data_IF_769729079707
#
_entry.id   IF_769729079707
#
_cell.length_a   1.000
_cell.length_b   1.000
_cell.length_c   1.000
_cell.angle_alpha   90.00
_cell.angle_beta   90.00
_cell.angle_gamma   90.00
#
_symmetry.space_group_name_H-M   'P 1'
#
loop_
_entity.id
_entity.type
_entity.pdbx_description
1 polymer ?
#
# COMPACT_ATOMS: atom_id res chain seq x y z
N UNK A 1 16.72 -16.43 10.21
CA UNK A 1 17.03 -15.40 9.98
C UNK A 1 16.90 -15.24 9.55
N UNK A 2 15.57 -14.40 10.65
CA UNK A 2 14.45 -13.85 10.10
C UNK A 2 14.75 -11.89 9.59
N UNK A 3 13.70 -12.13 8.21
CA UNK A 3 13.68 -10.54 7.93
C UNK A 3 11.95 -10.77 7.99
N UNK A 4 11.21 -10.49 8.71
CA UNK A 4 9.62 -10.06 8.83
C UNK A 4 9.45 -8.66 8.00
N UNK A 5 8.89 -8.84 6.71
CA UNK A 5 8.18 -7.79 6.13
C UNK A 5 6.97 -8.16 5.92
N UNK A 6 6.18 -7.27 5.99
CA UNK A 6 4.78 -7.22 5.16
C UNK A 6 4.65 -5.89 5.18
N UNK A 7 5.20 -5.18 3.76
CA UNK A 7 4.28 -3.89 3.74
C UNK A 7 4.49 -3.49 2.52
N UNK A 8 3.95 -3.15 1.45
CA UNK A 8 4.42 -2.70 0.17
C UNK A 8 5.89 -3.13 -0.57
N UNK A 9 5.13 -3.59 -1.73
CA UNK A 9 6.15 -3.99 -2.75
C UNK A 9 7.69 -3.51 -2.61
N UNK A 10 8.62 -4.52 -3.11
CA UNK A 10 10.28 -4.24 -2.62
C UNK A 10 10.86 -5.05 -1.97
N UNK A 11 11.11 -6.17 -1.38
CA UNK A 11 11.78 -6.74 -0.22
C UNK A 11 13.44 -7.51 -1.08
N UNK A 12 14.22 -6.92 -0.32
CA UNK A 12 15.50 -7.87 -0.09
C UNK A 12 16.91 -7.00 -0.66
N UNK A 13 17.42 -6.03 -0.99
CA UNK A 13 18.90 -6.36 -0.79
C UNK A 13 19.78 -6.31 0.23
N UNK A 14 20.26 -7.25 0.82
CA UNK A 14 21.20 -7.40 1.51
C UNK A 14 22.41 -6.25 1.31
N UNK A 15 22.64 -5.67 2.73
CA UNK A 15 24.20 -4.75 3.16
C UNK A 15 25.37 -5.00 2.51
N UNK A 16 25.87 -3.90 1.81
CA UNK A 16 27.42 -4.21 1.96
C UNK A 16 27.68 -2.24 1.99
N UNK A 17 28.06 -1.69 2.83
CA UNK A 17 28.22 -0.74 2.80
C UNK A 17 29.86 0.14 1.89
N UNK A 18 29.75 1.11 1.88
CA UNK A 18 30.72 2.28 1.53
C UNK A 18 30.43 3.76 1.51
N UNK A 19 31.23 4.41 2.64
CA UNK A 19 30.80 5.73 2.62
C UNK A 19 31.40 6.13 1.43
N UNK A 20 30.68 7.53 0.71
CA UNK A 20 31.64 8.25 0.48
C UNK A 20 30.72 9.89 0.54
N UNK A 21 31.15 11.32 1.16
CA UNK A 21 30.27 12.68 1.19
C UNK A 21 30.65 13.17 -0.20
N UNK A 22 29.68 13.35 -0.85
CA UNK A 22 30.15 15.12 -1.45
C UNK A 22 28.55 15.50 -1.56
N UNK A 23 28.45 17.00 -1.43
CA UNK A 23 27.82 17.62 -1.62
C UNK A 23 27.30 18.26 -3.21
N UNK A 24 26.42 18.13 -3.85
CA UNK A 24 25.94 18.67 -5.12
C UNK A 24 24.28 18.53 -5.57
N UNK A 25 23.65 19.41 -5.26
CA UNK A 25 22.14 19.74 -6.16
C UNK A 25 22.67 19.07 -7.84
N UNK A 26 21.88 17.90 -8.02
CA UNK A 26 21.90 17.52 -9.35
C UNK A 26 20.73 16.40 -9.36
N UNK A 27 19.83 17.11 -10.75
CA UNK A 27 18.76 15.76 -10.64
C UNK A 27 18.64 14.64 -10.23
N UNK A 28 17.70 14.01 -9.81
CA UNK A 28 17.59 12.61 -9.57
C UNK A 28 17.83 11.87 -10.53
N UNK A 29 19.34 11.22 -11.03
CA UNK A 29 19.61 10.43 -12.08
C UNK A 29 18.79 8.80 -11.20
N UNK A 30 18.01 7.83 -11.76
CA UNK A 30 17.38 6.90 -11.33
C UNK A 30 18.84 6.12 -10.40
N UNK A 31 18.39 5.67 -9.27
CA UNK A 31 19.27 4.59 -8.52
C UNK A 31 18.66 3.43 -9.02
N UNK A 32 20.12 2.91 -9.73
CA UNK A 32 19.68 1.49 -10.46
C UNK A 32 19.73 0.52 -8.99
N UNK A 33 19.04 -0.41 -8.67
CA UNK A 33 19.26 -1.46 -7.79
C UNK A 33 20.13 -2.28 -8.07
N UNK A 34 20.84 -2.53 -6.72
CA UNK A 34 22.21 -3.42 -6.84
C UNK A 34 21.99 -4.75 -7.10
N UNK A 35 22.93 -4.70 -8.47
CA UNK A 35 23.08 -6.15 -8.91
C UNK A 35 22.89 -7.35 -7.94
N UNK A 36 22.01 -8.09 -7.71
CA UNK A 36 21.86 -8.97 -7.23
C UNK A 36 22.83 -10.57 -7.76
N UNK A 37 23.63 -10.48 -7.72
CA UNK A 37 24.73 -11.67 -8.67
C UNK A 37 24.45 -12.74 -8.01
N UNK A 38 23.67 -13.62 -8.10
CA UNK A 38 23.42 -15.07 -8.15
C UNK A 38 23.29 -15.62 -6.25
N UNK A 39 22.41 -14.92 -6.17
CA UNK A 39 21.07 -15.34 -4.87
C UNK A 39 20.59 -16.84 -5.33
N UNK A 40 20.61 -17.88 -4.69
CA UNK A 40 19.65 -19.23 -4.74
C UNK A 40 18.53 -18.81 -4.59
N UNK A 41 17.39 -18.94 -5.63
CA UNK A 41 16.05 -18.83 -5.22
C UNK A 41 15.33 -19.15 -3.73
N UNK A 42 15.24 -18.95 -3.47
CA UNK A 42 14.47 -19.40 -2.13
C UNK A 42 13.20 -20.10 -2.08
N UNK A 43 13.22 -21.17 -1.76
CA UNK A 43 11.96 -22.49 -2.21
C UNK A 43 10.74 -21.62 -1.71
N UNK A 44 10.43 -22.13 -0.55
CA UNK A 44 9.07 -21.39 0.25
C UNK A 44 9.27 -20.75 1.59
N UNK A 45 8.59 -19.90 1.68
CA UNK A 45 8.48 -19.05 2.66
C UNK A 45 6.65 -19.19 3.17
N UNK A 46 6.97 -19.46 4.30
CA UNK A 46 5.56 -19.05 4.86
C UNK A 46 5.41 -18.38 6.78
N UNK A 47 4.39 -17.36 6.25
CA UNK A 47 3.82 -16.51 6.89
C UNK A 47 2.34 -17.00 7.51
N UNK A 48 1.93 -16.06 8.50
CA UNK A 48 0.93 -16.18 9.08
C UNK A 48 0.01 -15.10 9.10
N UNK A 49 -1.30 -14.81 9.05
CA UNK A 49 -1.87 -13.64 9.09
C UNK A 49 -3.14 -14.22 10.57
N UNK A 50 -3.70 -13.18 11.14
CA UNK A 50 -5.03 -13.50 11.64
C UNK A 50 -6.12 -13.85 10.71
N UNK A 51 -6.78 -14.60 11.36
CA UNK A 51 -8.34 -15.45 10.23
C UNK A 51 -9.42 -14.24 10.86
N UNK A 52 -9.18 -13.07 11.28
CA UNK A 52 -9.64 -11.76 11.54
C UNK A 52 -9.50 -10.96 10.26
N UNK A 53 -8.53 -10.79 9.91
CA UNK A 53 -7.80 -10.28 8.76
C UNK A 53 -8.25 -11.00 7.21
N UNK A 54 -9.55 -11.27 7.04
CA UNK A 54 -9.72 -11.50 5.17
C UNK A 54 -9.85 -10.72 4.60
N UNK A 55 -8.96 -10.95 3.18
CA UNK A 55 -9.55 -10.09 1.88
C UNK A 55 -11.08 -9.50 1.71
N UNK A 56 -11.30 -8.05 1.95
CA UNK A 56 -12.63 -7.63 1.51
C UNK A 56 -12.78 -7.94 -0.07
N UNK A 57 -11.78 -7.57 -0.55
CA UNK A 57 -11.42 -7.06 -2.13
C UNK A 57 -10.55 -7.34 -2.43
N UNK A 58 -10.16 -8.03 -4.00
CA UNK A 58 -9.55 -8.37 -5.03
C UNK A 58 -8.90 -6.92 -5.87
N UNK A 59 -9.69 -5.99 -5.76
CA UNK A 59 -9.74 -4.81 -6.61
C UNK A 59 -9.14 -3.55 -5.71
N UNK A 60 -7.72 -3.34 -6.23
CA UNK A 60 -7.24 -2.37 -5.20
C UNK A 60 -8.18 -0.92 -5.82
N UNK A 61 -8.43 -0.68 -6.84
CA UNK A 61 -8.62 0.60 -7.24
C UNK A 61 -10.30 1.00 -6.31
N UNK A 62 -10.82 -0.47 -6.06
CA UNK A 62 -12.38 -0.13 -5.00
C UNK A 62 -11.33 -0.03 -3.36
N UNK A 63 -10.69 -0.80 -2.74
CA UNK A 63 -10.28 -0.85 -1.65
C UNK A 63 -9.43 -0.52 -0.81
N UNK A 64 -9.55 0.54 0.44
CA UNK A 64 -9.05 1.13 1.34
C UNK A 64 -8.67 0.33 2.31
N UNK A 65 -8.76 -1.18 2.47
CA UNK A 65 -8.29 -1.59 3.66
C UNK A 65 -6.57 -2.01 3.45
N UNK A 66 -6.27 -1.59 4.56
CA UNK A 66 -4.80 -2.26 5.19
C UNK A 66 -4.71 -3.87 4.63
N UNK A 67 -5.22 -4.58 4.74
CA UNK A 67 -5.51 -6.12 4.71
C UNK A 67 -5.30 -6.33 3.04
N UNK A 68 -6.42 -5.76 2.27
CA UNK A 68 -6.50 -5.86 0.90
C UNK A 68 -5.10 -5.57 0.05
N UNK A 69 -4.61 -4.50 0.74
CA UNK A 69 -3.45 -3.33 0.00
C UNK A 69 -2.32 -4.69 0.52
N UNK A 70 -2.36 -5.39 1.84
CA UNK A 70 -0.85 -6.15 1.57
C UNK A 70 -0.99 -7.15 1.04
N UNK A 71 -2.19 -7.66 0.19
CA UNK A 71 -2.23 -8.98 -0.53
C UNK A 71 -1.71 -8.32 -1.87
N UNK A 72 -2.54 -7.39 -2.70
CA UNK A 72 -2.80 -7.12 -3.99
C UNK A 72 -1.90 -6.37 -4.26
N UNK A 73 -1.12 -5.52 -3.19
CA UNK A 73 0.08 -4.68 -3.83
C UNK A 73 1.65 -5.98 -3.93
N UNK A 74 1.53 -7.31 -3.61
CA UNK A 74 2.55 -8.26 -4.16
C UNK A 74 1.93 -8.72 -5.67
N UNK A 75 0.86 -8.77 -6.67
CA UNK A 75 -0.18 -8.74 -7.73
C UNK A 75 0.35 -8.28 -8.76
N UNK A 76 -0.03 -6.34 -8.06
CA UNK A 76 -0.25 -5.20 -8.88
C UNK A 76 0.89 -4.41 -8.38
N UNK A 77 1.45 -3.56 -9.22
CA UNK A 77 2.39 -2.78 -8.98
C UNK A 77 2.25 -1.27 -9.62
N UNK A 78 2.21 -0.05 -9.20
CA UNK A 78 1.92 0.88 -9.43
C UNK A 78 2.90 2.01 -10.22
N UNK A 79 2.73 3.28 -10.26
CA UNK A 79 4.47 3.80 -11.02
C UNK A 79 5.18 3.83 -10.22
N UNK A 80 5.08 3.94 -8.76
CA UNK A 80 6.06 3.86 -7.92
C UNK A 80 6.04 2.75 -6.76
N UNK A 81 7.22 2.52 -6.40
CA UNK A 81 7.42 1.56 -5.36
C UNK A 81 8.18 2.06 -4.36
N UNK A 82 8.34 0.88 -2.79
CA UNK A 82 9.68 1.79 -2.40
C UNK A 82 10.76 0.79 -1.79
N UNK A 83 12.04 1.60 -1.69
CA UNK A 83 12.85 0.83 -1.40
C UNK A 83 13.03 0.41 0.61
N UNK A 84 13.84 -0.65 0.69
CA UNK A 84 13.31 -1.31 1.98
C UNK A 84 13.76 -0.16 2.97
N UNK A 85 14.32 1.53 2.87
CA UNK A 85 14.58 2.30 3.19
C UNK A 85 12.85 3.14 3.41
N UNK A 86 12.17 3.03 2.59
CA UNK A 86 11.17 3.63 2.58
C UNK A 86 11.27 4.65 1.60
N UNK A 87 12.11 4.97 0.84
CA UNK A 87 12.37 6.05 0.03
C UNK A 87 11.34 5.21 -1.64
N UNK A 88 10.98 6.81 -1.92
CA UNK A 88 10.78 6.31 -3.44
C UNK A 88 11.42 5.67 -4.37
N UNK A 89 11.00 4.90 -4.95
CA UNK A 89 11.85 3.77 -5.90
C UNK A 89 10.87 3.98 -7.41
N UNK A 90 11.78 3.41 -8.48
CA UNK A 90 10.72 3.39 -9.73
C UNK A 90 10.10 1.79 -9.51
N UNK A 91 9.13 1.73 -10.35
CA UNK A 91 8.13 0.36 -10.37
C UNK A 91 7.70 0.63 -12.08
N UNK A 92 6.87 0.81 -12.38
CA UNK A 92 5.92 0.77 -13.77
C UNK A 92 6.42 2.11 -14.32
N UNK A 93 6.72 3.32 -13.66
CA UNK A 93 7.51 4.47 -14.18
C UNK A 93 9.10 4.58 -13.54
N UNK A 94 9.83 4.15 -14.64
CA UNK A 94 11.07 3.92 -14.65
C UNK A 94 11.65 5.24 -13.99
N UNK A 95 11.20 6.47 -14.46
CA UNK A 95 11.85 7.84 -14.22
C UNK A 95 10.60 9.08 -13.77
N UNK A 96 10.99 9.80 -13.62
CA UNK A 96 9.59 11.04 -13.04
C UNK A 96 10.83 12.15 -13.09
N UNK A 97 10.11 13.27 -13.01
CA UNK A 97 10.56 14.62 -13.29
C UNK A 97 9.19 15.58 -12.85
N UNK A 98 9.77 16.64 -12.17
CA UNK A 98 8.29 17.85 -12.35
C UNK A 98 8.87 19.12 -12.27
N UNK A 99 7.88 20.34 -12.42
CA UNK A 99 8.28 21.87 -12.92
C UNK A 99 8.69 22.04 -11.45
N UNK A 100 9.37 23.54 -11.76
CA UNK A 100 10.13 24.31 -10.93
C UNK A 100 9.21 24.49 -9.70
N UNK A 101 7.64 24.48 -9.82
CA UNK A 101 6.65 24.85 -8.79
C UNK A 101 6.76 23.76 -8.70
N UNK A 102 6.85 22.04 -8.11
CA UNK A 102 5.68 20.70 -8.79
C UNK A 102 4.55 20.58 -8.57
N UNK A 103 4.18 21.52 -9.94
CA UNK A 103 2.34 21.44 -9.77
C UNK A 103 2.54 20.44 -11.13
N UNK A 104 3.29 20.38 -11.91
CA UNK A 104 3.70 19.35 -13.14
C UNK A 104 4.41 18.32 -13.11
N UNK A 105 3.33 16.93 -13.21
CA UNK A 105 4.42 16.14 -13.24
C UNK A 105 5.00 15.13 -13.86
N UNK A 106 5.78 14.56 -14.54
CA UNK A 106 6.04 13.58 -15.81
C UNK A 106 6.63 12.21 -15.21
N UNK A 107 6.25 11.11 -15.85
CA UNK A 107 6.56 9.89 -15.26
C UNK A 107 6.73 9.24 -16.66
N UNK A 108 7.77 8.69 -16.65
CA UNK A 108 8.38 7.89 -17.86
C UNK A 108 8.12 6.41 -17.82
N UNK A 109 7.21 6.11 -18.43
CA UNK A 109 6.58 4.24 -17.80
C UNK A 109 7.92 3.42 -18.77
N UNK A 110 8.19 2.10 -18.78
CA UNK A 110 8.78 1.33 -18.48
C UNK A 110 7.51 0.33 -20.39
N UNK A 111 8.41 0.21 -21.26
CA UNK A 111 7.70 -0.51 -22.37
C UNK A 111 7.58 -1.89 -22.49
N UNK A 112 8.24 -2.78 -20.87
CA UNK A 112 8.16 -4.20 -20.87
C UNK A 112 7.07 -4.95 -19.60
N UNK A 113 5.89 -3.79 -19.63
CA UNK A 113 5.12 -4.28 -18.40
C UNK A 113 4.15 -5.04 -19.04
N UNK A 114 3.95 -5.93 -18.75
CA UNK A 114 2.27 -7.03 -19.37
C UNK A 114 1.39 -7.27 -18.44
N UNK A 115 0.24 -6.99 -18.63
CA UNK A 115 -1.22 -7.80 -17.52
C UNK A 115 -1.08 -9.51 -18.17
N UNK A 116 -0.97 -10.12 -17.47
CA UNK A 116 -0.93 -11.72 -17.18
C UNK A 116 -2.32 -11.88 -16.30
N UNK A 117 -2.79 -13.29 -16.75
CA UNK A 117 -4.32 -14.02 -16.26
C UNK A 117 -3.33 -14.86 -15.03
N UNK A 118 -4.54 -15.48 -14.69
CA UNK A 118 -4.14 -16.31 -13.14
C UNK A 118 -3.39 -17.55 -14.09
N UNK A 119 -3.25 -17.90 -15.14
CA UNK A 119 -2.59 -19.26 -15.82
C UNK A 119 -0.87 -18.22 -15.90
N UNK A 120 -0.67 -17.19 -15.90
CA UNK A 120 0.42 -16.76 -16.25
C UNK A 120 0.74 -16.43 -17.69
N UNK A 121 -0.79 -16.53 -17.99
CA UNK A 121 -0.42 -16.22 -19.58
C UNK A 121 -0.59 -14.21 -20.30
N UNK A 122 0.47 -13.96 -21.15
CA UNK A 122 0.10 -12.60 -21.72
C UNK A 122 -1.16 -12.30 -22.38
N UNK A 123 -1.60 -10.90 -21.53
CA UNK A 123 -2.95 -10.68 -22.15
C UNK A 123 -2.46 -9.84 -23.25
N UNK A 124 -2.16 -9.16 -22.76
CA UNK A 124 -1.48 -7.04 -23.07
C UNK A 124 -0.13 -6.21 -22.69
N UNK A 125 0.04 -5.14 -23.44
CA UNK A 125 1.26 -4.37 -22.54
C UNK A 125 0.28 -3.08 -22.10
N UNK A 126 1.27 -3.22 -20.39
CA UNK A 126 0.45 -2.11 -19.57
C UNK A 126 0.94 -0.65 -20.33
N UNK A 127 0.20 0.06 -20.80
CA UNK A 127 0.40 1.69 -21.10
C UNK A 127 0.08 2.74 -20.54
N UNK A 128 0.46 3.66 -20.59
CA UNK A 128 -0.11 5.27 -19.98
C UNK A 128 -1.90 5.27 -20.26
N UNK A 129 -2.43 4.82 -20.76
CA UNK A 129 -3.50 4.48 -20.98
C UNK A 129 -4.42 4.27 -19.61
N UNK A 130 -3.72 2.30 -19.56
CA UNK A 130 -4.41 1.79 -18.08
C UNK A 130 -4.50 2.92 -17.12
N UNK A 131 -3.42 3.84 -16.84
CA UNK A 131 -3.62 4.46 -15.98
C UNK A 131 -4.93 5.92 -16.09
N UNK A 132 -4.94 6.52 -17.10
CA UNK A 132 -6.26 6.74 -17.67
C UNK A 132 -7.77 6.26 -16.71
N UNK A 133 -7.38 5.09 -17.72
CA UNK A 133 -8.37 3.89 -16.96
C UNK A 133 -8.39 3.79 -15.47
N UNK A 134 -7.58 3.55 -14.79
CA UNK A 134 -7.43 3.23 -13.22
C UNK A 134 -8.07 4.71 -12.62
N UNK A 135 -7.62 5.63 -13.24
CA UNK A 135 -8.12 6.75 -12.26
C UNK A 135 -9.92 7.20 -12.55
N UNK A 136 -9.87 7.16 -13.98
CA UNK A 136 -11.47 7.46 -13.97
C UNK A 136 -12.36 6.21 -13.35
N UNK A 137 -11.92 5.52 -13.34
CA UNK A 137 -12.33 4.10 -12.49
C UNK A 137 -12.75 4.29 -11.08
N UNK A 138 -11.12 4.98 -10.19
CA UNK A 138 -11.66 5.62 -8.97
C UNK A 138 -12.37 6.57 -9.16
N UNK A 139 -12.06 7.41 -10.11
CA UNK A 139 -13.17 8.95 -9.92
C UNK A 139 -14.48 8.90 -10.53
N UNK A 140 -15.09 7.84 -10.79
CA UNK A 140 -16.53 7.63 -11.46
C UNK A 140 -16.89 6.72 -10.04
N UNK A 141 -18.15 8.26 -9.14
CA UNK A 141 -18.40 7.66 -7.68
C UNK A 141 -19.71 6.51 -8.29
N UNK A 142 -20.47 6.53 -9.13
CA UNK A 142 -21.47 5.71 -9.51
C UNK A 142 -21.40 4.26 -10.48
N UNK A 143 -20.27 4.49 -10.99
CA UNK A 143 -19.99 3.31 -11.56
C UNK A 143 -19.27 2.08 -10.87
N UNK A 144 -17.87 2.24 -9.90
CA UNK A 144 -17.33 2.27 -9.03
C UNK A 144 -17.39 2.04 -7.71
N UNK A 145 -18.17 3.10 -6.98
CA UNK A 145 -18.52 3.19 -5.42
C UNK A 145 -17.11 3.36 -4.94
N UNK A 146 -15.81 3.73 -5.47
CA UNK A 146 -14.51 3.27 -4.52
C UNK A 146 -14.45 3.85 -3.43
N UNK A 147 -13.79 3.51 -2.65
CA UNK A 147 -13.45 3.98 -0.89
C UNK A 147 -12.61 4.88 -1.12
N UNK A 148 -11.66 4.87 -1.76
CA UNK A 148 -10.06 5.34 -2.05
C UNK A 148 -9.80 6.56 -3.05
N UNK A 149 -10.70 7.43 -3.04
CA UNK A 149 -10.74 8.40 -3.70
C UNK A 149 -10.13 9.92 -3.41
N UNK A 150 -9.67 9.30 -1.77
CA UNK A 150 -9.45 11.00 -0.83
C UNK A 150 -7.80 11.29 -1.62
N UNK A 151 -7.07 10.10 -2.18
CA UNK A 151 -5.74 11.35 -2.95
C UNK A 151 -5.84 11.88 -4.32
N UNK A 152 -6.53 11.13 -5.27
CA UNK A 152 -6.86 11.77 -6.37
C UNK A 152 -7.69 13.04 -6.37
N UNK A 153 -8.63 12.97 -5.35
CA UNK A 153 -9.71 14.08 -5.06
C UNK A 153 -8.93 15.68 -4.64
N UNK A 154 -8.32 15.19 -4.02
CA UNK A 154 -7.05 16.00 -2.83
C UNK A 154 -6.04 16.77 -3.87
N UNK A 155 -5.30 15.91 -4.73
CA UNK A 155 -4.32 16.36 -5.30
C UNK A 155 -4.14 16.66 -6.97
N UNK A 156 -5.32 16.03 -7.57
CA UNK A 156 -5.04 16.51 -8.88
C UNK A 156 -6.67 17.47 -9.25
N UNK A 157 -5.85 18.21 -10.11
CA UNK A 157 -6.88 19.34 -10.97
C UNK A 157 -8.42 18.36 -11.62
N UNK A 158 -9.46 19.50 -11.09
CA UNK A 158 -10.61 18.75 -11.63
C UNK A 158 -11.00 17.51 -11.20
N UNK A 159 -10.44 16.66 -9.97
CA UNK A 159 -10.68 15.15 -9.85
C UNK A 159 -12.06 15.46 -8.47
N UNK A 160 -12.17 15.85 -7.92
CA UNK A 160 -13.00 16.41 -7.02
C UNK A 160 -13.99 16.92 -8.17
N UNK A 161 -14.04 17.62 -8.66
CA UNK A 161 -15.44 17.81 -9.72
C UNK A 161 -16.03 16.73 -10.58
N UNK A 162 -15.06 15.96 -10.49
CA UNK A 162 -15.44 15.06 -11.81
C UNK A 162 -16.33 13.95 -10.72
N UNK A 163 -15.46 13.18 -9.64
CA UNK A 163 -15.94 12.89 -9.01
C UNK A 163 -17.48 13.50 -8.53
N UNK A 164 -17.81 14.19 -8.33
CA UNK A 164 -19.24 14.89 -7.29
C UNK A 164 -20.00 14.89 -9.02
N UNK A 165 -19.69 15.03 -9.79
CA UNK A 165 -20.52 15.08 -11.07
C UNK A 165 -21.18 13.91 -11.41
N UNK A 166 -20.09 13.08 -11.51
CA UNK A 166 -20.40 11.16 -11.67
C UNK A 166 -21.62 10.63 -10.61
N UNK A 167 -21.23 11.11 -9.15
CA UNK A 167 -21.85 11.04 -8.46
C UNK A 167 -23.75 11.19 -8.57
N UNK A 168 -23.69 12.76 -8.77
CA UNK A 168 -24.57 12.94 -9.62
C UNK A 168 -25.48 12.08 -10.58
N UNK A 169 -24.77 12.00 -11.00
CA UNK A 169 -25.39 11.45 -13.05
C UNK A 169 -26.10 9.98 -12.23
N UNK A 170 -25.83 9.10 -11.59
CA UNK A 170 -26.19 7.90 -11.14
C UNK A 170 -26.20 7.09 -12.31
N UNK A 171 -26.71 5.90 -12.68
CA UNK A 171 -26.88 4.76 -13.22
C UNK A 171 -25.78 5.58 -15.12
N UNK A 172 -26.21 6.68 -15.53
CA UNK A 172 -25.51 6.81 -16.89
C UNK A 172 -24.53 7.32 -16.42
N UNK A 173 -23.85 7.25 -15.29
CA UNK A 173 -21.67 7.23 -15.14
C UNK A 173 -21.49 6.27 -15.58
N UNK A 174 -21.89 5.05 -15.93
CA UNK A 174 -21.37 3.72 -16.16
C UNK A 174 -20.94 3.69 -17.65
N UNK A 175 -21.37 4.80 -18.49
CA UNK A 175 -21.05 4.77 -19.83
C UNK A 175 -20.27 5.72 -19.93
N UNK A 176 -19.10 6.54 -18.86
CA UNK A 176 -18.50 7.31 -19.11
C UNK A 176 -17.10 6.36 -19.33
N UNK A 177 -16.26 6.94 -20.05
CA UNK A 177 -14.82 6.57 -20.07
C UNK A 177 -13.76 7.22 -19.29
N UNK A 178 -12.55 6.77 -19.46
CA UNK A 178 -11.71 7.97 -19.63
C UNK A 178 -10.97 9.39 -20.40
N UNK A 179 -12.26 9.28 -21.34
CA UNK A 179 -11.80 10.47 -22.48
C UNK A 179 -12.72 11.26 -22.02
N UNK A 180 -13.99 11.16 -21.40
CA UNK A 180 -14.93 11.76 -20.51
C UNK A 180 -14.84 12.39 -19.40
N UNK A 181 -13.72 11.61 -18.60
CA UNK A 181 -12.97 12.56 -17.70
C UNK A 181 -11.57 13.42 -18.04
N UNK A 182 -10.91 13.17 -18.93
CA UNK A 182 -10.20 14.16 -19.75
C UNK A 182 -11.07 15.40 -19.83
N UNK A 183 -11.91 15.29 -20.64
CA UNK A 183 -12.73 16.45 -21.34
C UNK A 183 -13.63 17.19 -19.71
N UNK A 184 -13.28 16.92 -19.07
CA UNK A 184 -14.02 17.40 -18.09
C UNK A 184 -12.44 18.38 -17.07
N UNK A 185 -11.74 18.06 -17.82
CA UNK A 185 -10.58 18.69 -17.43
C UNK A 185 -9.64 18.19 -16.19
N UNK A 186 -10.00 16.86 -16.04
CA UNK A 186 -9.24 16.40 -14.87
C UNK A 186 -7.30 16.53 -15.73
N UNK A 187 -7.11 16.16 -14.46
CA UNK A 187 -5.39 16.78 -14.23
C UNK A 187 -4.58 15.48 -14.61
N UNK A 188 -4.81 14.98 -15.57
CA UNK A 188 -4.10 13.58 -15.88
C UNK A 188 -4.30 13.74 -17.33
N UNK A 189 -2.73 13.16 -18.14
CA UNK A 189 -2.48 13.32 -19.55
C UNK A 189 -1.86 12.55 -19.89
N UNK A 190 -1.88 11.55 -21.23
CA UNK A 190 -1.00 10.44 -22.02
C UNK A 190 -0.84 10.77 -23.14
N UNK A 191 0.27 11.98 -23.80
CA UNK A 191 0.82 12.16 -24.86
C UNK A 191 1.38 11.23 -25.54
N UNK A 192 1.59 10.22 -25.14
CA UNK A 192 2.05 8.96 -25.77
C UNK A 192 1.77 7.70 -24.45
N UNK A 193 2.04 6.35 -25.48
CA UNK A 193 2.15 5.05 -24.68
C UNK A 193 2.66 4.81 -23.42
N UNK A 194 3.82 5.66 -22.91
CA UNK A 194 4.74 5.30 -22.24
C UNK A 194 4.93 7.11 -21.68
N UNK A 195 4.37 7.91 -21.98
CA UNK A 195 4.70 9.04 -20.96
C UNK A 195 2.84 9.55 -20.34
N UNK A 196 3.50 9.59 -19.08
CA UNK A 196 2.21 10.20 -18.08
C UNK A 196 2.29 11.50 -17.60
N UNK A 197 1.55 12.72 -17.80
CA UNK A 197 1.25 13.72 -16.76
C UNK A 197 0.43 13.56 -15.80
N UNK A 198 0.75 14.48 -14.83
CA UNK A 198 -0.34 14.92 -13.51
C UNK A 198 -0.08 16.24 -13.56
N UNK A 199 -1.01 17.11 -13.21
CA UNK A 199 -1.30 18.26 -12.73
C UNK A 199 -2.13 18.23 -11.46
N UNK A 200 -1.24 18.99 -10.84
CA UNK A 200 -1.44 19.34 -9.20
C UNK A 200 -2.40 20.40 -8.88
N UNK A 201 -3.40 20.46 -7.94
CA UNK A 201 -4.09 21.64 -7.38
C UNK A 201 -2.93 22.89 -6.72
N UNK A 202 -2.30 22.42 -6.12
CA UNK A 202 -1.05 22.76 -5.51
C UNK A 202 0.44 22.58 -5.57
N UNK A 203 1.42 23.03 -5.38
CA UNK A 203 3.04 22.75 -5.25
C UNK A 203 2.85 21.70 -4.46
N UNK A 204 3.25 20.33 -4.70
CA UNK A 204 3.34 19.01 -4.29
C UNK A 204 4.17 18.39 -4.32
N UNK A 205 5.72 18.94 -3.87
CA UNK A 205 7.38 18.48 -3.89
C UNK A 205 7.42 16.91 -3.52
N UNK A 206 6.08 16.08 -3.11
CA UNK A 206 6.32 14.53 -2.86
C UNK A 206 5.12 14.19 -3.09
N UNK A 207 4.52 14.80 -4.69
CA UNK A 207 3.60 13.58 -5.11
C UNK A 207 4.24 12.39 -5.80
N UNK A 208 5.86 12.13 -6.40
CA UNK A 208 5.87 10.95 -6.28
C UNK A 208 5.74 9.36 -5.29
N UNK A 209 5.53 10.46 -3.83
CA UNK A 209 4.98 9.27 -3.02
C UNK A 209 3.31 9.32 -2.57
N UNK A 210 2.98 10.17 -3.53
CA UNK A 210 1.29 10.30 -3.54
C UNK A 210 0.80 9.43 -4.77
N UNK A 211 1.55 9.59 -5.98
CA UNK A 211 1.52 8.45 -7.16
C UNK A 211 1.96 6.94 -6.37
N UNK A 212 2.80 6.77 -5.66
CA UNK A 212 2.66 4.68 -5.09
C UNK A 212 1.08 4.51 -4.42
N UNK A 213 0.30 5.54 -4.18
CA UNK A 213 -0.93 4.58 -3.29
C UNK A 213 -1.50 4.50 -4.86
N UNK A 214 -2.82 3.40 -4.04
CA UNK A 214 -3.28 2.18 -5.61
C UNK A 214 -4.39 2.65 -5.81
N UNK A 215 -4.88 3.84 -5.46
CA UNK A 215 -5.73 5.34 -6.15
C UNK A 215 -4.82 5.65 -7.78
N UNK A 216 -4.20 5.10 -7.94
CA UNK A 216 -3.28 5.88 -8.93
C UNK A 216 -2.95 4.58 -10.22
N UNK A 217 -3.23 3.17 -9.43
CA UNK A 217 -2.44 2.23 -10.06
C UNK A 217 -3.01 1.89 -11.34
N UNK A 218 -2.89 1.67 -12.28
CA UNK A 218 -3.58 0.72 -13.71
C UNK A 218 -4.42 0.50 -14.06
N UNK A 219 -5.65 0.05 -14.82
CA UNK A 219 -6.56 -0.77 -14.67
C UNK A 219 -6.75 -1.27 -16.33
N UNK A 220 -7.08 -2.08 -16.67
CA UNK A 220 -7.25 -3.00 -18.22
C UNK A 220 -8.25 -2.35 -18.50
N UNK A 221 -8.80 -1.41 -19.84
CA UNK A 221 -9.96 -1.04 -20.20
C UNK A 221 -10.18 -3.30 -20.59
N UNK A 222 -9.44 -3.30 -21.76
CA UNK A 222 -10.06 -4.87 -21.86
C UNK A 222 -11.04 -5.78 -21.12
N UNK A 223 -9.90 -5.77 -19.75
CA UNK A 223 -10.28 -6.74 -18.93
C UNK A 223 -11.57 -6.42 -18.48
N UNK A 224 -12.39 -5.17 -18.13
CA UNK A 224 -13.44 -4.13 -17.38
C UNK A 224 -14.21 -4.69 -18.67
N UNK A 225 -14.15 -4.46 -20.39
CA UNK A 225 -14.95 -4.98 -21.30
C UNK A 225 -15.14 -6.07 -21.13
N UNK A 226 -14.55 -7.30 -20.85
CA UNK A 226 -14.74 -9.08 -20.81
C UNK A 226 -15.15 -9.25 -19.70
N UNK A 227 -14.98 -8.67 -18.35
CA UNK A 227 -15.95 -8.75 -17.23
C UNK A 227 -17.08 -8.28 -16.66
N UNK A 228 -17.45 -7.45 -17.42
CA UNK A 228 -18.19 -5.98 -17.49
C UNK A 228 -17.75 -5.36 -15.75
N UNK A 229 -18.81 -4.65 -15.76
CA UNK A 229 -18.71 -3.32 -14.56
C UNK A 229 -18.39 -3.78 -13.43
N UNK A 230 -20.07 -4.48 -12.69
CA UNK A 230 -20.11 -5.49 -11.91
C UNK A 230 -19.23 -6.66 -11.25
N UNK A 231 -18.41 -7.29 -12.59
CA UNK A 231 -17.88 -8.14 -12.11
C UNK A 231 -16.39 -7.97 -11.91
N UNK A 232 -15.86 -6.52 -12.59
CA UNK A 232 -14.88 -6.04 -12.62
C UNK A 232 -14.57 -5.52 -10.97
N UNK A 233 -15.96 -5.00 -10.67
CA UNK A 233 -16.09 -4.72 -9.33
C UNK A 233 -15.72 -5.10 -8.01
N UNK A 234 -15.95 -6.42 -8.23
CA UNK A 234 -16.16 -7.75 -7.40
C UNK A 234 -15.44 -9.09 -7.96
N UNK A 235 -13.96 -8.33 -8.51
CA UNK A 235 -13.20 -9.56 -9.27
C UNK A 235 -12.83 -10.03 -8.23
N UNK A 236 -12.00 -11.85 -8.53
CA UNK A 236 -11.37 -11.98 -7.45
C UNK A 236 -10.05 -12.86 -7.73
N UNK A 237 -9.12 -13.67 -7.15
CA UNK A 237 -7.99 -14.32 -7.84
C UNK A 237 -7.93 -15.10 -8.84
N UNK A 238 -9.26 -15.60 -9.60
CA UNK A 238 -9.47 -16.21 -10.71
C UNK A 238 -9.80 -15.41 -12.18
N UNK A 239 -10.31 -14.29 -12.43
CA UNK A 239 -10.15 -13.08 -12.97
C UNK A 239 -9.75 -12.22 -13.51
N UNK A 240 -8.95 -11.55 -12.18
CA UNK A 240 -8.07 -10.50 -12.18
C UNK A 240 -7.16 -10.86 -13.06
N UNK A 241 -6.56 -9.36 -13.12
CA UNK A 241 -5.17 -10.39 -14.03
C UNK A 241 -4.00 -9.00 -13.16
N UNK A 242 -2.91 -9.66 -13.66
CA UNK A 242 -1.75 -9.47 -12.60
C UNK A 242 -0.60 -8.58 -13.18
N UNK A 243 0.02 -7.85 -12.68
CA UNK A 243 1.14 -7.27 -12.91
C UNK A 243 2.30 -6.97 -12.42
N UNK A 244 2.43 -7.30 -11.05
CA UNK A 244 3.06 -7.60 -9.66
C UNK A 244 4.05 -8.65 -10.03
N UNK A 245 4.72 -8.93 -9.29
CA UNK A 245 5.91 -9.90 -8.66
C UNK A 245 5.40 -11.33 -8.75
N UNK A 246 3.97 -11.46 -8.18
CA UNK A 246 3.55 -12.79 -8.19
C UNK A 246 2.34 -12.49 -8.56
N UNK A 247 1.67 -14.27 -8.75
CA UNK A 247 -0.11 -14.59 -9.02
C UNK A 247 -0.61 -15.47 -7.90
N UNK A 248 -1.57 -15.54 -8.00
CA UNK A 248 -2.51 -16.30 -7.00
C UNK A 248 -2.68 -18.08 -7.25
N UNK A 249 -1.50 -18.69 -6.32
CA UNK A 249 -1.85 -20.07 -6.82
C UNK A 249 -2.84 -20.71 -6.36
N UNK A 250 -3.50 -20.38 -5.04
CA UNK A 250 -4.32 -20.96 -4.47
C UNK A 250 -4.95 -20.25 -3.38
N UNK A 251 -6.25 -19.88 -3.24
CA UNK A 251 -6.64 -18.92 -2.20
C UNK A 251 -7.75 -20.05 -1.55
N UNK A 252 -7.74 -20.46 0.07
CA UNK A 252 -8.88 -20.72 0.52
C UNK A 252 -9.13 -20.42 1.42
N UNK A 253 -10.37 -19.23 1.49
CA UNK A 253 -11.58 -18.24 2.23
C UNK A 253 -11.53 -19.10 4.11
N UNK A 254 -10.50 -18.21 4.64
CA UNK A 254 -10.27 -17.93 6.08
C UNK A 254 -9.00 -19.09 6.94
N UNK A 255 -8.65 -19.61 5.81
CA UNK A 255 -7.31 -20.84 5.83
C UNK A 255 -6.23 -20.18 5.30
N UNK A 256 -6.20 -19.96 3.37
CA UNK A 256 -4.91 -20.02 3.26
C UNK A 256 -4.63 -19.62 1.98
N UNK A 257 -3.85 -18.54 1.61
CA UNK A 257 -3.75 -17.87 0.42
C UNK A 257 -1.87 -18.11 -0.23
N UNK A 258 -2.29 -18.32 -1.58
CA UNK A 258 -0.54 -19.58 -2.05
C UNK A 258 -0.24 -18.51 -2.92
N UNK A 259 1.01 -17.97 -3.29
CA UNK A 259 1.51 -16.77 -4.76
C UNK A 259 2.57 -18.09 -5.00
N UNK A 260 3.02 -17.77 -6.25
CA UNK A 260 3.94 -18.06 -7.51
C UNK A 260 4.46 -16.91 -7.81
N UNK A 261 5.50 -16.56 -8.38
CA UNK A 261 6.02 -15.71 -9.54
C UNK A 261 5.31 -15.60 -10.40
N UNK A 262 5.22 -14.23 -10.74
CA UNK A 262 4.60 -13.83 -12.34
C UNK A 262 5.74 -13.88 -13.24
N UNK A 263 5.35 -15.03 -14.20
CA UNK A 263 6.27 -15.31 -14.83
C UNK A 263 7.01 -14.62 -15.96
N UNK A 264 6.43 -13.45 -16.18
CA UNK A 264 6.54 -12.30 -17.03
C UNK A 264 6.46 -11.28 -16.39
N UNK A 265 6.86 -10.93 -15.35
CA UNK A 265 7.60 -9.46 -13.84
C UNK A 265 8.47 -9.34 -14.40
N UNK A 266 8.21 -7.59 -15.28
CA UNK A 266 9.56 -7.02 -15.83
C UNK A 266 10.91 -7.27 -15.16
N UNK A 267 10.47 -6.78 -13.81
CA UNK A 267 12.13 -6.91 -12.72
C UNK A 267 12.71 -8.46 -12.24
N UNK A 268 11.98 -9.56 -12.89
CA UNK A 268 12.54 -10.62 -12.13
C UNK A 268 13.95 -10.43 -12.08
N UNK A 269 14.59 -9.99 -12.39
CA UNK A 269 16.50 -10.50 -12.57
C UNK A 269 17.03 -9.56 -11.34
N UNK A 270 16.31 -8.68 -10.97
CA UNK A 270 16.49 -7.43 -9.90
C UNK A 270 16.36 -7.60 -8.74
N UNK A 271 14.79 -8.20 -8.82
CA UNK A 271 14.02 -8.21 -7.48
C UNK A 271 13.91 -10.46 -6.63
N UNK A 272 14.76 -10.50 -5.82
CA UNK A 272 14.87 -11.82 -5.21
C UNK A 272 13.28 -12.40 -4.81
N UNK A 273 12.61 -13.25 -5.38
CA UNK A 273 11.52 -13.70 -5.33
C UNK A 273 11.51 -14.97 -4.55
N UNK A 274 10.29 -15.63 -3.80
CA UNK A 274 10.46 -17.00 -3.66
C UNK A 274 9.86 -17.58 -4.45
N UNK A 275 10.32 -19.02 -4.90
CA UNK A 275 9.62 -20.25 -5.54
C UNK A 275 7.83 -20.47 -5.15
N UNK A 276 7.50 -20.05 -4.09
CA UNK A 276 5.97 -20.28 -3.14
C UNK A 276 6.07 -19.33 -2.14
N UNK A 277 5.00 -18.40 -1.86
CA UNK A 277 4.74 -17.72 -0.92
C UNK A 277 3.07 -18.50 -0.48
N UNK A 278 3.61 -19.14 0.90
CA UNK A 278 2.44 -19.25 1.84
C UNK A 278 1.78 -18.39 2.91
N UNK A 279 0.73 -17.92 2.88
CA UNK A 279 -0.04 -17.15 4.29
C UNK A 279 -1.01 -17.93 4.92
N UNK A 280 -0.38 -18.50 6.31
CA UNK A 280 -1.80 -19.47 6.67
C UNK A 280 -2.18 -18.51 7.65
N UNK A 281 -3.71 -18.52 7.59
CA UNK A 281 -4.81 -18.01 8.31
C UNK A 281 -4.85 -18.26 9.79
N UNK A 282 -4.39 -17.88 10.61
CA UNK A 282 -4.60 -18.47 12.06
C UNK A 282 -5.07 -17.48 13.37
N UNK A 283 -6.22 -18.59 14.01
CA UNK A 283 -7.21 -17.25 14.74
C UNK A 283 -6.85 -17.16 15.95
N UNK A 284 -5.70 -18.03 16.66
CA UNK A 284 -5.07 -18.50 17.70
C UNK A 284 -3.29 -18.03 18.06
N UNK A 285 -3.03 -16.31 18.43
CA UNK A 285 -1.76 -16.19 18.34
C UNK A 285 -0.62 -17.40 19.17
N UNK A 286 -1.30 -18.50 19.88
CA UNK A 286 -0.57 -19.60 20.52
C UNK A 286 -0.39 -20.72 20.02
N UNK A 287 -1.24 -20.92 18.96
CA UNK A 287 -1.23 -21.91 17.86
C UNK A 287 0.05 -21.41 16.87
N UNK A 288 -0.30 -20.38 16.37
CA UNK A 288 0.47 -19.79 15.39
C UNK A 288 2.24 -20.13 16.23
N UNK A 289 2.56 -19.35 17.66
CA UNK A 289 3.51 -19.56 18.12
C UNK A 289 4.29 -21.56 18.16
N UNK A 290 3.42 -22.11 18.53
CA UNK A 290 3.30 -23.41 18.19
C UNK A 290 4.25 -24.28 16.60
N UNK A 291 3.21 -23.42 15.91
CA UNK A 291 3.58 -23.93 14.52
C UNK A 291 5.03 -23.41 14.23
N UNK A 292 5.29 -22.07 14.55
CA UNK A 292 6.73 -21.45 13.95
C UNK A 292 7.52 -22.24 15.24
N UNK A 293 7.31 -22.84 16.51
CA UNK A 293 8.32 -23.56 17.30
C UNK A 293 8.89 -24.85 16.33
N UNK A 294 7.52 -25.46 15.79
CA UNK A 294 7.22 -26.56 14.84
C UNK A 294 8.24 -26.64 13.07
N UNK A 295 8.66 -25.16 12.87
CA UNK A 295 9.06 -25.42 12.20
C UNK A 295 8.47 -25.13 10.63
N UNK A 296 6.80 -25.07 11.14
CA UNK A 296 5.79 -24.87 10.15
C UNK A 296 5.61 -23.50 9.55
N UNK A 297 6.07 -22.52 10.18
CA UNK A 297 6.36 -21.05 10.09
C UNK A 297 7.35 -20.48 9.79
N UNK A 298 7.92 -19.68 8.91
CA UNK A 298 9.26 -19.27 8.62
C UNK A 298 9.35 -17.76 10.09
N UNK A 299 8.04 -17.20 9.81
CA UNK A 299 7.93 -16.13 10.74
C UNK A 299 6.39 -15.71 11.40
N UNK A 300 6.43 -14.88 12.26
CA UNK A 300 5.24 -14.48 13.08
C UNK A 300 5.06 -13.15 14.18
N UNK A 301 3.95 -12.52 14.08
CA UNK A 301 4.25 -11.61 14.90
C UNK A 301 3.43 -12.07 16.62
N UNK A 302 4.52 -11.80 17.55
CA UNK A 302 4.53 -11.85 18.95
C UNK A 302 3.28 -11.08 20.16
N UNK A 303 2.83 -11.47 20.62
CA UNK A 303 1.75 -10.72 21.64
C UNK A 303 2.43 -10.52 22.93
N UNK A 304 2.41 -9.66 23.71
CA UNK A 304 3.29 -9.55 24.94
C UNK A 304 3.36 -10.48 25.69
N UNK A 305 2.50 -11.56 25.78
CA UNK A 305 2.64 -12.57 26.80
C UNK A 305 3.72 -13.35 26.49
N UNK A 306 4.22 -13.78 24.89
CA UNK A 306 5.17 -14.24 24.22
C UNK A 306 6.21 -14.05 24.32
N UNK A 307 6.41 -12.30 24.04
CA UNK A 307 7.37 -11.80 24.60
C UNK A 307 8.34 -11.81 25.83
N UNK A 308 7.19 -11.50 26.53
CA UNK A 308 7.47 -11.50 28.23
C UNK A 308 8.28 -12.96 28.85
N UNK A 309 7.71 -14.35 28.06
CA UNK A 309 7.92 -15.51 28.03
C UNK A 309 9.38 -15.35 27.46
N UNK A 310 9.85 -14.79 26.45
CA UNK A 310 10.87 -15.15 25.40
C UNK A 310 11.99 -13.99 26.28
N UNK A 311 11.59 -13.09 26.93
CA UNK A 311 13.04 -12.13 27.10
C UNK A 311 12.84 -11.95 28.65
N UNK A 312 11.94 -12.98 29.60
CA UNK A 312 12.60 -13.15 30.85
C UNK A 312 13.64 -14.22 30.91
N UNK A 313 13.69 -14.79 29.93
CA UNK A 313 15.19 -15.82 30.55
C UNK A 313 16.10 -15.68 29.43
N UNK A 314 17.01 -14.95 29.82
CA UNK A 314 18.45 -14.99 28.98
C UNK A 314 18.69 -15.55 27.95
N UNK A 315 18.50 -17.24 28.54
CA UNK A 315 18.91 -18.52 27.99
C UNK A 315 17.93 -19.43 26.97
N UNK A 316 16.67 -17.97 26.82
CA UNK A 316 15.79 -18.89 25.97
C UNK A 316 15.80 -18.66 24.53
N UNK A 317 16.37 -19.80 23.70
CA UNK A 317 16.31 -20.01 22.45
C UNK A 317 15.89 -19.07 21.53
N UNK A 318 15.09 -18.05 21.32
CA UNK A 318 14.07 -17.30 20.02
C UNK A 318 14.72 -16.14 20.81
N UNK A 319 15.17 -15.48 21.82
CA UNK A 319 15.58 -14.50 22.00
C UNK A 319 16.61 -14.11 20.56
N UNK A 320 17.96 -14.85 20.48
CA UNK A 320 18.17 -13.96 19.13
C UNK A 320 17.96 -14.27 17.79
N UNK A 321 16.37 -14.87 18.19
CA UNK A 321 15.75 -14.72 16.56
C UNK A 321 14.42 -13.21 16.82
N UNK A 322 14.64 -12.70 17.59
CA UNK A 322 13.80 -11.69 18.50
C UNK A 322 14.15 -10.52 16.92
N UNK A 323 13.21 -9.77 16.16
CA UNK A 323 13.36 -8.79 15.54
C UNK A 323 12.60 -7.77 15.93
N UNK A 324 12.61 -6.69 15.17
CA UNK A 324 11.86 -5.35 16.00
C UNK A 324 11.47 -4.79 14.21
N UNK A 325 10.27 -4.89 14.10
CA UNK A 325 9.56 -4.39 13.19
C UNK A 325 10.25 -3.16 12.68
N UNK A 326 10.06 -2.62 10.82
CA UNK A 326 10.45 -1.33 11.08
C UNK A 326 9.22 -0.77 11.14
N UNK A 327 9.65 0.75 11.93
CA UNK A 327 8.53 1.94 11.90
C UNK A 327 7.69 1.94 10.74
N UNK A 328 6.46 1.91 10.64
CA UNK A 328 5.76 2.65 9.52
C UNK A 328 5.46 3.35 9.65
N UNK A 329 5.28 4.33 8.37
CA UNK A 329 5.39 5.45 7.87
C UNK A 329 4.23 6.20 8.43
N UNK A 330 3.15 6.21 9.28
CA UNK A 330 2.13 6.55 9.82
C UNK A 330 2.13 6.89 11.44
N UNK A 331 1.81 7.41 12.01
CA UNK A 331 1.31 7.85 13.35
C UNK A 331 -0.17 7.48 13.71
N UNK A 332 -0.39 7.23 14.32
CA UNK A 332 -1.90 6.87 15.34
C UNK A 332 -2.10 7.91 16.42
N UNK A 333 -3.71 8.60 16.01
CA UNK A 333 -3.79 9.89 17.22
C UNK A 333 -4.94 9.66 17.69
N UNK A 334 -4.74 10.25 18.65
CA UNK A 334 -6.27 10.43 19.68
C UNK A 334 -6.86 11.43 19.04
N UNK A 335 -8.43 11.58 18.20
CA UNK A 335 -8.65 12.39 17.52
C UNK A 335 -9.87 13.28 18.45
N UNK A 336 -10.50 14.05 18.82
CA UNK A 336 -11.51 14.98 19.82
C UNK A 336 -12.09 15.55 18.74
N UNK A 337 -13.52 14.71 18.95
CA UNK A 337 -14.98 15.40 18.56
C UNK A 337 -15.12 17.07 18.69
N UNK A 338 -15.08 17.76 18.29
CA UNK A 338 -14.89 19.04 17.87
C UNK A 338 -16.90 19.65 18.11
N UNK A 339 -17.49 18.84 17.25
CA UNK A 339 -18.64 18.85 16.99
C UNK A 339 -19.81 17.91 17.51
N UNK A 340 -19.63 17.41 18.71
CA UNK A 340 -20.35 16.11 18.89
C UNK A 340 -21.83 17.02 19.13
N UNK A 341 -22.60 16.21 18.63
CA UNK A 341 -23.88 16.03 18.67
C UNK A 341 -24.43 15.18 19.60
N UNK A 342 -26.03 15.37 20.21
CA UNK A 342 -26.63 14.44 21.01
C UNK A 342 -26.99 13.23 19.89
N UNK A 343 -27.74 12.29 20.34
CA UNK A 343 -28.41 11.51 19.75
C UNK A 343 -29.55 11.60 19.09
N UNK A 344 -29.97 12.63 19.67
CA UNK A 344 -31.25 14.16 18.74
C UNK A 344 -30.95 14.67 18.15
N UNK A 345 -29.64 15.06 17.31
CA UNK A 345 -28.86 15.97 16.54
C UNK A 345 -28.61 17.41 17.10
N UNK A 346 -29.10 17.52 18.51
CA UNK A 346 -28.61 18.44 18.88
C UNK A 346 -27.07 18.70 19.41
N UNK A 347 -26.45 19.92 19.25
CA UNK A 347 -25.01 20.14 19.54
C UNK A 347 -25.06 19.82 21.42
N UNK A 348 -24.03 18.99 21.60
CA UNK A 348 -23.81 18.64 22.86
C UNK A 348 -22.51 19.93 23.37
N UNK A 349 -23.39 20.58 23.74
CA UNK A 349 -22.67 22.04 24.26
C UNK A 349 -21.59 22.23 25.12
N UNK A 350 -21.88 21.60 26.04
CA UNK A 350 -20.75 21.23 27.50
C UNK A 350 -19.29 20.21 26.89
N UNK A 351 -19.59 18.94 25.84
CA UNK A 351 -18.82 18.51 25.27
C UNK A 351 -17.82 19.46 25.00
N UNK A 352 -18.19 20.40 23.66
CA UNK A 352 -17.87 21.05 22.28
C UNK A 352 -17.51 22.40 23.10
N UNK A 353 -17.93 22.79 24.64
CA UNK A 353 -17.14 24.09 25.38
C UNK A 353 -16.03 23.27 25.90
N UNK A 354 -16.23 22.19 26.27
CA UNK A 354 -14.54 21.51 27.22
C UNK A 354 -13.46 21.55 26.24
N UNK A 355 -14.10 20.59 25.00
CA UNK A 355 -13.03 20.36 23.84
C UNK A 355 -12.37 21.51 23.50
N UNK A 356 -12.73 22.68 23.28
CA UNK A 356 -12.49 23.60 22.71
C UNK A 356 -11.04 24.47 23.67
N UNK A 357 -11.25 23.80 24.20
CA UNK A 357 -10.32 24.02 25.59
C UNK A 357 -8.96 23.59 25.50
N UNK A 358 -7.92 23.97 25.40
CA UNK A 358 -6.85 23.80 25.50
C UNK A 358 -6.05 23.14 26.77
N UNK A 359 -6.17 23.35 27.94
CA UNK A 359 -6.11 22.71 29.03
C UNK A 359 -7.01 21.32 29.30
N UNK A 360 -8.38 21.37 29.21
CA UNK A 360 -9.03 19.93 29.38
C UNK A 360 -8.15 19.24 28.44
N UNK A 361 -8.02 19.54 26.92
CA UNK A 361 -6.82 18.57 26.00
C UNK A 361 -5.55 18.35 26.48
N UNK A 362 -5.23 19.18 27.15
CA UNK A 362 -4.01 18.81 27.81
C UNK A 362 -4.01 17.61 29.18
N UNK A 363 -5.34 17.58 30.10
CA UNK A 363 -5.40 16.42 30.77
C UNK A 363 -5.30 15.23 30.28
N UNK A 364 -5.67 14.96 28.91
CA UNK A 364 -5.45 13.98 28.43
C UNK A 364 -3.96 13.04 28.61
N UNK A 365 -3.49 14.22 27.41
CA UNK A 365 -2.00 13.84 27.24
C UNK A 365 -1.26 13.43 28.84
N UNK A 366 -1.40 14.42 29.68
CA UNK A 366 -0.56 14.53 31.17
C UNK A 366 -1.05 13.35 31.94
N UNK A 367 -2.66 13.00 31.79
CA UNK A 367 -3.29 11.81 32.64
C UNK A 367 -2.82 10.41 32.33
N UNK A 368 -2.68 10.21 30.81
CA UNK A 368 -2.58 8.97 30.37
C UNK A 368 -0.86 8.49 30.62
N UNK A 369 -1.04 7.39 31.23
CA UNK A 369 0.36 6.56 31.70
C UNK A 369 1.13 5.93 30.12
N UNK A 370 1.32 6.54 29.47
CA UNK A 370 2.07 6.73 28.17
C UNK A 370 2.92 5.50 27.79
N UNK A 371 3.97 5.20 29.18
CA UNK A 371 4.51 3.93 29.45
C UNK A 371 3.77 2.93 29.09
N UNK A 372 3.07 2.56 30.02
CA UNK A 372 2.21 1.68 30.30
C UNK A 372 1.51 1.53 29.20
N UNK A 373 0.87 2.24 28.42
CA UNK A 373 0.45 1.89 27.48
C UNK A 373 0.83 1.43 26.22
N UNK A 374 2.08 2.21 25.74
CA UNK A 374 2.87 1.44 24.72
C UNK A 374 3.28 0.28 25.07
N UNK A 375 3.86 -0.12 25.98
CA UNK A 375 4.21 -1.67 26.86
C UNK A 375 3.25 -2.41 26.24
N UNK A 376 2.30 -2.20 25.46
CA UNK A 376 1.34 -3.40 25.02
C UNK A 376 1.60 -3.77 23.43
N UNK A 377 1.92 -2.47 23.08
CA UNK A 377 2.75 -2.57 21.79
C UNK A 377 4.02 -2.99 21.56
N UNK A 378 5.11 -2.40 22.17
CA UNK A 378 6.37 -2.32 22.54
C UNK A 378 6.81 -2.70 24.13
N UNK A 379 7.38 -3.93 24.32
CA UNK A 379 7.73 -4.19 25.85
C UNK A 379 9.20 -3.81 25.86
N UNK A 380 10.13 -3.92 24.78
CA UNK A 380 11.58 -4.01 24.47
C UNK A 380 11.93 -2.25 24.75
N UNK A 381 10.93 -1.64 23.87
CA UNK A 381 11.24 -0.40 24.45
C UNK A 381 10.01 0.95 24.20
N UNK A 382 9.32 1.03 24.96
CA UNK A 382 7.80 1.74 24.96
C UNK A 382 7.66 2.64 24.06
N UNK A 383 9.04 3.57 24.90
CA UNK A 383 8.52 4.93 24.54
C UNK A 383 9.39 5.75 23.29
N UNK A 384 9.71 4.29 22.55
CA UNK A 384 9.87 4.33 20.91
C UNK A 384 8.73 4.48 20.13
N UNK A 385 7.30 4.53 21.10
CA UNK A 385 6.24 4.31 20.07
C UNK A 385 5.69 5.85 19.73
N UNK A 386 6.27 6.51 21.06
CA UNK A 386 5.53 8.08 21.31
C UNK A 386 6.28 8.81 20.26
N UNK A 387 5.08 9.41 19.68
CA UNK A 387 5.60 10.61 18.53
C UNK A 387 4.94 12.04 18.38
N UNK A 388 5.74 12.91 18.91
CA UNK A 388 4.86 14.19 19.14
C UNK A 388 4.61 15.20 17.91
N UNK A 389 4.57 14.46 16.62
CA UNK A 389 4.15 15.14 15.43
C UNK A 389 3.30 13.97 14.78
N UNK A 390 2.35 14.69 13.97
CA UNK A 390 1.22 13.60 13.11
C UNK A 390 1.51 12.75 11.95
N UNK A 391 2.67 13.36 11.81
CA UNK A 391 3.35 12.55 10.92
C UNK A 391 5.12 11.74 11.43
N UNK A 392 5.26 10.34 11.05
CA UNK A 392 7.06 10.14 11.36
C UNK A 392 7.63 11.00 11.47
N UNK A 393 8.80 11.40 12.40
CA UNK A 393 10.02 12.14 12.12
C UNK A 393 11.09 11.26 10.74
N UNK A 394 11.10 11.44 9.16
CA UNK A 394 12.14 11.38 8.15
C UNK A 394 13.41 10.63 8.86
#
# INVERSE_FOLDING_TARGET
>A
KGAGVVGAAGLLSACGGSKSNNSGSTAASGAQAPNSTGATPLKEYISWESANREIESWNLLYSQTLTDANVVTNLWDGLMSFDCYGKAAPAIASSWEHNDDSTVWTFHLRDDVDWVDCNGEVKEHITATDFLVGLEWVLNASKNEANNTSMPTLYIVGAEEYYEKTKDMGAAAADLHYQDMLDAGVGIEAPDDYTLGFTCKDPCPYFDTVASYTSFYPASQALIDELGIETFRGCDNTNMWYCGPYIVEEYIQGNTKSYIPNPHYYDAANVSRFERMTVTMISDQAIAFQLYQNRELDEMDLNESTITTITSDPNNEYNSQLCEKRARPSAYAMHFNYQKNNADGTPDVNWNKAIANTAFRQCFYRGLNLKAWFSRYNKINPLKCENDYYTMKG
#
